data_IF_439492391487
#
_entry.id   IF_439492391487
#
_cell.length_a   1.000
_cell.length_b   1.000
_cell.length_c   1.000
_cell.angle_alpha   90.00
_cell.angle_beta   90.00
_cell.angle_gamma   90.00
#
_symmetry.space_group_name_H-M   'P 1'
#
loop_
_entity.id
_entity.type
_entity.pdbx_description
1 polymer ?
#
# COMPACT_ATOMS: atom_id res chain seq x y z
N UNK A 1 -3.33 5.11 35.27
CA UNK A 1 -4.08 4.22 34.56
C UNK A 1 -4.24 4.67 33.20
N UNK A 2 -4.85 5.69 32.69
CA UNK A 2 -5.35 6.21 31.77
C UNK A 2 -4.43 6.23 30.53
N UNK A 3 -3.24 6.71 30.91
CA UNK A 3 -1.71 6.61 30.24
C UNK A 3 -1.32 5.52 29.15
N UNK A 4 -1.32 4.08 30.14
CA UNK A 4 -1.03 3.24 29.41
C UNK A 4 -2.45 1.93 28.72
N UNK A 5 -3.26 2.90 29.36
CA UNK A 5 -4.45 2.69 27.73
C UNK A 5 -4.70 2.72 27.05
N UNK A 6 -4.13 3.97 26.95
CA UNK A 6 -4.16 4.92 25.72
C UNK A 6 -2.97 4.27 25.01
N UNK A 7 -1.75 4.13 25.40
CA UNK A 7 -0.40 3.50 24.53
C UNK A 7 -1.16 2.16 24.06
N UNK A 8 -1.86 1.10 24.74
CA UNK A 8 -1.74 -0.19 24.42
C UNK A 8 -3.24 -0.16 23.28
N UNK A 9 -3.94 0.81 23.24
CA UNK A 9 -4.56 1.19 22.54
C UNK A 9 -4.28 1.82 21.43
N UNK A 10 -3.16 2.65 20.99
CA UNK A 10 -2.31 3.44 20.18
C UNK A 10 -1.94 1.68 19.35
N UNK A 11 -1.38 1.26 20.22
CA UNK A 11 -0.39 0.01 19.67
C UNK A 11 -0.85 -0.98 18.98
N UNK A 12 -2.31 -1.13 19.64
CA UNK A 12 -3.02 -2.19 18.86
C UNK A 12 -3.65 -1.55 17.43
N UNK A 13 -3.58 0.17 17.65
CA UNK A 13 -3.97 0.39 16.36
C UNK A 13 -3.07 0.52 15.30
N UNK A 14 -1.98 0.67 15.53
CA UNK A 14 -0.88 0.39 14.73
C UNK A 14 -0.49 -1.15 14.04
N UNK A 15 -0.84 -2.19 15.08
CA UNK A 15 -1.02 -3.19 15.01
C UNK A 15 -2.08 -3.58 13.17
N UNK A 16 -3.12 -3.08 13.56
CA UNK A 16 -4.40 -3.21 12.61
C UNK A 16 -4.28 -2.44 10.95
N UNK A 17 -3.43 -1.52 11.41
CA UNK A 17 -3.22 -0.25 10.18
C UNK A 17 -2.23 -1.26 9.57
N UNK A 18 -1.32 -1.48 9.97
CA UNK A 18 0.06 -2.92 9.51
C UNK A 18 -0.96 -4.15 8.79
N UNK A 19 -1.83 -4.37 9.41
CA UNK A 19 -2.36 -5.50 8.73
C UNK A 19 -3.12 -5.25 8.02
N UNK A 20 -4.03 -3.26 8.07
CA UNK A 20 -4.86 -3.45 6.58
C UNK A 20 -4.04 -2.98 5.73
N UNK A 21 -2.50 -2.58 5.50
CA UNK A 21 -1.80 -1.86 4.71
C UNK A 21 -0.95 -3.47 4.01
N UNK A 22 -0.66 -4.25 4.59
CA UNK A 22 -0.57 -5.72 4.47
C UNK A 22 -1.36 -6.24 3.32
N UNK A 23 -3.11 -6.47 3.65
CA UNK A 23 -3.76 -6.61 2.94
C UNK A 23 -4.03 -5.74 1.46
N UNK A 24 -3.92 -4.79 1.86
CA UNK A 24 -4.08 -3.45 0.81
C UNK A 24 -2.84 -4.35 -0.53
N UNK A 25 -1.89 -4.65 0.00
CA UNK A 25 -1.11 -4.69 -0.92
C UNK A 25 -0.97 -6.07 -1.25
N UNK A 26 -1.71 -6.54 -0.93
CA UNK A 26 -1.84 -8.23 -1.39
C UNK A 26 -3.14 -7.98 -2.71
N UNK A 27 -4.11 -7.31 -1.89
CA UNK A 27 -5.05 -6.83 -3.25
C UNK A 27 -4.53 -6.26 -4.76
N UNK A 28 -3.78 -5.48 -3.97
CA UNK A 28 -3.10 -4.62 -5.14
C UNK A 28 -2.50 -5.76 -6.45
N UNK A 29 -1.76 -6.76 -5.44
CA UNK A 29 -0.91 -7.29 -6.57
C UNK A 29 -1.84 -8.76 -7.33
N UNK A 30 -2.73 -9.56 -6.57
CA UNK A 30 -4.41 -9.84 -6.74
C UNK A 30 -5.06 -9.23 -7.93
N UNK A 31 -4.90 -7.84 -7.89
CA UNK A 31 -5.80 -7.10 -8.81
C UNK A 31 -5.14 -7.35 -10.40
N UNK A 32 -3.55 -7.21 -10.32
CA UNK A 32 -2.90 -6.57 -11.04
C UNK A 32 -2.27 -7.87 -11.81
N UNK A 33 -2.66 -9.36 -11.06
CA UNK A 33 -2.49 -10.38 -12.07
C UNK A 33 -3.68 -10.62 -12.71
N UNK A 34 -5.06 -10.25 -11.82
CA UNK A 34 -6.12 -10.98 -12.80
C UNK A 34 -6.37 -9.90 -13.89
N UNK A 35 -6.30 -8.97 -14.26
CA UNK A 35 -5.64 -7.93 -15.02
C UNK A 35 -5.09 -8.28 -16.28
N UNK A 36 -3.82 -8.93 -16.13
CA UNK A 36 -3.07 -9.16 -16.56
C UNK A 36 -3.51 -10.81 -17.36
N UNK A 37 -4.46 -11.62 -16.77
CA UNK A 37 -4.68 -12.82 -17.25
C UNK A 37 -6.34 -12.57 -18.16
N UNK A 38 -6.76 -11.31 -18.12
CA UNK A 38 -7.61 -10.84 -18.63
C UNK A 38 -7.60 -10.86 -20.35
N UNK A 39 -6.40 -9.66 -19.96
CA UNK A 39 -5.98 -9.51 -20.94
C UNK A 39 -5.29 -9.93 -22.12
N UNK A 40 -4.48 -11.12 -21.38
CA UNK A 40 -4.29 -12.61 -22.13
C UNK A 40 -5.60 -13.19 -22.90
N UNK A 41 -6.21 -13.06 -21.94
CA UNK A 41 -7.93 -14.00 -22.54
C UNK A 41 -8.84 -13.35 -23.59
N UNK A 42 -8.12 -11.71 -23.36
CA UNK A 42 -9.10 -10.95 -24.87
C UNK A 42 -8.04 -10.56 -26.35
N UNK A 43 -6.83 -11.02 -25.96
CA UNK A 43 -6.00 -11.48 -27.30
C UNK A 43 -6.11 -12.79 -27.47
N UNK A 44 -6.55 -13.59 -26.76
CA UNK A 44 -6.83 -15.18 -27.46
C UNK A 44 -8.25 -15.27 -27.83
N UNK A 45 -9.22 -14.22 -27.28
CA UNK A 45 -10.68 -14.16 -27.75
C UNK A 45 -10.42 -13.65 -29.21
N UNK A 46 -9.73 -12.77 -29.59
CA UNK A 46 -9.28 -11.82 -30.36
C UNK A 46 -8.73 -12.90 -31.55
N UNK A 47 -7.79 -13.38 -31.54
CA UNK A 47 -7.21 -14.51 -32.78
C UNK A 47 -8.02 -15.64 -32.83
N UNK A 48 -9.11 -16.14 -31.78
CA UNK A 48 -10.16 -17.47 -32.36
C UNK A 48 -11.41 -16.38 -32.57
N UNK A 49 -11.95 -15.21 -33.28
CA UNK A 49 -12.35 -14.53 -33.69
C UNK A 49 -12.13 -14.77 -34.97
N UNK A 50 -10.82 -14.21 -35.32
CA UNK A 50 -10.29 -14.34 -36.63
C UNK A 50 -10.17 -15.73 -37.47
N UNK A 51 -9.98 -16.40 -36.65
CA UNK A 51 -9.57 -17.92 -37.10
C UNK A 51 -11.28 -18.28 -37.65
N UNK A 52 -12.53 -17.96 -36.23
CA UNK A 52 -13.69 -18.30 -36.52
C UNK A 52 -14.24 -17.61 -38.05
N UNK A 53 -13.90 -16.45 -38.18
CA UNK A 53 -14.06 -15.60 -39.71
C UNK A 53 -13.84 -16.29 -40.88
N UNK A 54 -12.46 -16.62 -40.67
CA UNK A 54 -11.53 -17.22 -41.90
C UNK A 54 -12.71 -18.90 -42.44
N UNK A 55 -12.90 -19.47 -41.30
CA UNK A 55 -13.37 -20.44 -41.80
C UNK A 55 -15.05 -20.41 -41.99
N UNK A 56 -15.70 -19.30 -41.20
CA UNK A 56 -16.98 -19.02 -41.85
C UNK A 56 -17.17 -18.63 -43.46
N UNK A 57 -15.97 -17.58 -43.39
CA UNK A 57 -15.95 -17.37 -44.95
C UNK A 57 -15.49 -18.49 -46.13
N UNK A 58 -14.72 -19.53 -45.72
CA UNK A 58 -14.40 -21.12 -46.59
C UNK A 58 -15.99 -21.78 -46.51
N UNK A 59 -16.48 -21.96 -45.86
CA UNK A 59 -17.89 -22.38 -45.58
C UNK A 59 -18.74 -21.71 -46.91
N UNK A 60 -19.14 -20.46 -46.80
CA UNK A 60 -19.59 -19.55 -47.46
C UNK A 60 -19.41 -19.73 -49.01
N UNK A 61 -18.03 -20.16 -49.06
CA UNK A 61 -17.79 -20.23 -50.51
C UNK A 61 -18.03 -21.33 -50.66
N UNK A 62 -18.18 -22.61 -50.29
CA UNK A 62 -18.28 -24.14 -50.62
C UNK A 62 -20.05 -24.25 -51.05
N UNK A 63 -20.57 -23.45 -49.76
CA UNK A 63 -21.88 -23.45 -49.66
C UNK A 63 -22.29 -23.46 -50.79
N UNK A 64 -22.62 -22.55 -51.94
CA UNK A 64 -23.51 -22.71 -53.16
C UNK A 64 -22.87 -24.37 -54.18
N UNK A 65 -21.80 -24.55 -54.37
CA UNK A 65 -21.60 -25.79 -54.88
C UNK A 65 -22.10 -26.56 -54.17
N UNK A 66 -22.76 -27.25 -53.04
CA UNK A 66 -22.76 -28.16 -51.87
C UNK A 66 -24.34 -28.38 -52.84
N UNK A 67 -25.08 -27.25 -52.53
CA UNK A 67 -26.36 -26.74 -52.81
C UNK A 67 -26.98 -27.08 -54.29
N UNK A 68 -25.67 -25.97 -55.08
CA UNK A 68 -26.01 -27.01 -56.85
C UNK A 68 -25.93 -28.57 -57.12
N UNK A 69 -24.64 -29.35 -56.64
CA UNK A 69 -24.88 -30.60 -56.26
C UNK A 69 -25.73 -31.29 -55.80
N UNK A 70 -26.74 -30.61 -54.69
CA UNK A 70 -28.09 -31.12 -53.99
C UNK A 70 -29.11 -31.18 -54.85
N UNK A 71 -29.14 -29.20 -55.71
CA UNK A 71 -30.03 -29.42 -56.00
C UNK A 71 -30.11 -30.27 -57.70
N UNK A 72 -29.10 -30.72 -58.32
CA UNK A 72 -28.64 -31.79 -59.30
C UNK A 72 -29.13 -33.20 -59.00
N UNK A 73 -28.71 -33.76 -57.56
CA UNK A 73 -29.05 -34.84 -57.46
C UNK A 73 -30.63 -35.40 -56.72
N UNK A 74 -31.51 -34.06 -56.95
CA UNK A 74 -32.54 -33.60 -56.00
C UNK A 74 -33.79 -33.93 -57.42
N UNK A 75 -33.01 -33.08 -58.73
CA UNK A 75 -33.72 -33.75 -59.99
C UNK A 75 -33.60 -34.48 -60.57
N UNK A 76 -32.19 -35.09 -60.57
CA UNK A 76 -32.19 -36.49 -60.96
C UNK A 76 -32.54 -37.38 -60.62
N UNK A 77 -32.48 -37.58 -59.29
CA UNK A 77 -33.49 -38.78 -58.55
C UNK A 77 -34.96 -38.45 -58.60
N UNK A 78 -36.01 -37.70 -58.64
CA UNK A 78 -36.61 -37.13 -59.16
C UNK A 78 -37.23 -37.48 -60.41
N UNK A 79 -36.30 -37.19 -61.39
CA UNK A 79 -36.79 -38.03 -62.65
C UNK A 79 -36.45 -39.34 -62.48
N UNK A 80 -35.47 -40.03 -62.20
CA UNK A 80 -35.25 -41.60 -61.84
C UNK A 80 -36.19 -42.30 -61.04
N UNK A 81 -37.07 -41.86 -60.03
CA UNK A 81 -38.53 -42.15 -59.55
C UNK A 81 -39.33 -42.83 -60.13
N UNK A 82 -39.47 -42.27 -61.77
CA UNK A 82 -40.34 -42.85 -62.47
C UNK A 82 -40.49 -43.62 -63.54
N UNK A 83 -39.00 -44.06 -63.21
CA UNK A 83 -37.99 -45.39 -63.74
C UNK A 83 -37.23 -46.10 -63.48
N UNK A 84 -37.33 -47.24 -62.65
CA UNK A 84 -36.63 -48.40 -62.05
C UNK A 84 -37.22 -48.73 -60.59
N UNK A 85 -38.18 -49.97 -60.96
CA UNK A 85 -37.50 -51.70 -60.43
C UNK A 85 -36.05 -51.48 -60.51
N UNK A 86 -35.79 -52.13 -59.32
CA UNK A 86 -34.44 -53.20 -58.94
C UNK A 86 -33.46 -52.51 -58.29
N UNK A 87 -33.76 -53.66 -56.82
CA UNK A 87 -32.19 -53.56 -56.22
C UNK A 87 -30.75 -53.11 -56.09
N UNK A 88 -31.22 -52.42 -54.42
CA UNK A 88 -30.40 -52.92 -53.36
C UNK A 88 -28.89 -52.25 -53.36
N UNK A 89 -28.52 -51.35 -54.24
CA UNK A 89 -27.14 -50.70 -54.75
C UNK A 89 -27.49 -49.26 -53.96
N UNK A 90 -27.63 -48.50 -54.47
CA UNK A 90 -27.96 -47.23 -54.03
C UNK A 90 -28.92 -46.40 -52.91
N UNK A 91 -30.29 -47.38 -52.81
CA UNK A 91 -30.60 -47.49 -51.83
C UNK A 91 -30.04 -47.52 -50.23
N UNK A 92 -29.10 -48.53 -50.01
CA UNK A 92 -28.31 -48.75 -49.07
C UNK A 92 -27.21 -47.54 -48.72
N UNK A 93 -26.59 -46.83 -49.73
CA UNK A 93 -26.05 -46.08 -49.65
C UNK A 93 -26.35 -44.53 -49.32
N UNK A 94 -27.49 -44.19 -49.66
CA UNK A 94 -28.17 -43.37 -49.61
C UNK A 94 -28.56 -43.40 -47.96
N UNK A 95 -29.31 -44.81 -47.60
CA UNK A 95 -29.40 -44.77 -46.33
C UNK A 95 -28.39 -44.69 -45.21
N UNK A 96 -27.16 -45.11 -45.37
CA UNK A 96 -26.15 -44.19 -44.87
C UNK A 96 -25.75 -43.34 -44.78
N UNK A 97 -26.04 -42.55 -45.99
CA UNK A 97 -25.78 -40.84 -46.02
C UNK A 97 -27.26 -40.42 -45.07
N UNK A 98 -28.32 -40.33 -44.98
CA UNK A 98 -29.17 -40.38 -44.10
C UNK A 98 -28.60 -40.49 -42.63
N UNK A 99 -27.99 -41.69 -42.63
CA UNK A 99 -27.75 -41.90 -41.19
C UNK A 99 -26.78 -41.20 -40.02
N UNK A 100 -25.18 -40.53 -41.13
CA UNK A 100 -24.90 -40.28 -40.80
C UNK A 100 -25.09 -38.56 -40.55
N UNK A 101 -25.88 -37.88 -41.53
CA UNK A 101 -26.22 -36.65 -41.48
C UNK A 101 -27.41 -36.31 -40.26
N UNK A 102 -28.47 -37.33 -40.05
CA UNK A 102 -28.75 -37.40 -38.78
C UNK A 102 -28.16 -37.69 -37.90
N UNK A 103 -27.33 -38.34 -37.45
CA UNK A 103 -25.89 -38.42 -36.55
C UNK A 103 -25.52 -36.89 -36.11
N UNK A 104 -25.01 -36.01 -37.54
CA UNK A 104 -24.36 -34.94 -37.53
C UNK A 104 -25.69 -33.95 -36.79
N UNK A 105 -26.81 -33.94 -36.81
CA UNK A 105 -27.89 -32.64 -36.88
C UNK A 105 -27.84 -33.39 -35.61
N UNK A 106 -28.25 -34.64 -34.81
CA UNK A 106 -27.55 -34.68 -33.06
C UNK A 106 -26.48 -34.19 -32.52
N UNK A 107 -25.70 -34.68 -33.19
CA UNK A 107 -24.45 -33.38 -32.85
C UNK A 107 -24.51 -32.21 -32.78
N UNK A 108 -24.81 -31.52 -33.70
CA UNK A 108 -24.79 -30.26 -33.72
C UNK A 108 -25.86 -29.33 -32.58
N UNK A 109 -27.15 -30.41 -32.38
CA UNK A 109 -28.29 -30.04 -31.47
C UNK A 109 -27.75 -29.92 -30.05
N UNK A 110 -26.91 -31.14 -29.63
CA UNK A 110 -26.19 -31.28 -28.84
C UNK A 110 -25.04 -29.83 -28.30
N UNK A 111 -24.71 -29.80 -29.35
CA UNK A 111 -23.31 -28.38 -28.98
C UNK A 111 -24.42 -27.32 -28.64
N UNK A 112 -25.09 -27.34 -29.58
CA UNK A 112 -26.35 -25.94 -29.58
C UNK A 112 -26.70 -25.95 -28.67
N UNK A 113 -27.13 -27.20 -27.40
CA UNK A 113 -27.37 -27.11 -26.32
C UNK A 113 -26.51 -26.59 -25.37
N UNK A 114 -25.21 -27.14 -25.82
CA UNK A 114 -24.46 -26.72 -24.62
C UNK A 114 -23.34 -25.33 -24.72
N UNK A 115 -23.60 -24.82 -25.74
CA UNK A 115 -23.44 -23.44 -25.78
C UNK A 115 -24.46 -22.94 -25.36
N UNK A 116 -26.01 -22.84 -25.18
CA UNK A 116 -27.10 -21.68 -24.63
C UNK A 116 -26.13 -21.91 -22.65
N UNK A 117 -26.11 -23.11 -22.40
CA UNK A 117 -25.62 -23.58 -21.03
C UNK A 117 -24.19 -22.52 -20.61
N UNK A 118 -23.65 -22.35 -21.82
CA UNK A 118 -22.36 -21.72 -21.46
C UNK A 118 -22.55 -20.09 -21.56
N UNK A 119 -23.37 -20.05 -22.40
CA UNK A 119 -23.85 -18.11 -22.19
C UNK A 119 -24.53 -17.69 -21.31
N UNK A 120 -25.51 -19.14 -21.12
CA UNK A 120 -26.34 -18.49 -19.48
C UNK A 120 -25.08 -18.66 -17.94
N UNK A 121 -24.07 -19.28 -17.85
CA UNK A 121 -23.25 -19.41 -16.62
C UNK A 121 -22.56 -17.81 -17.00
N UNK A 122 -22.33 -17.93 -18.60
CA UNK A 122 -21.01 -16.85 -18.81
C UNK A 122 -22.12 -15.50 -18.44
N UNK A 123 -23.20 -15.24 -18.38
CA UNK A 123 -24.10 -14.26 -17.97
C UNK A 123 -24.17 -14.11 -16.72
N UNK A 124 -24.61 -15.23 -15.54
CA UNK A 124 -24.29 -15.44 -14.51
C UNK A 124 -23.00 -14.58 -13.79
N UNK A 125 -21.59 -15.21 -14.01
CA UNK A 125 -20.43 -14.51 -13.79
C UNK A 125 -20.74 -13.02 -14.14
N UNK A 126 -21.02 -12.71 -15.59
CA UNK A 126 -21.02 -11.21 -15.39
C UNK A 126 -22.04 -10.51 -14.39
N UNK A 127 -22.90 -10.80 -14.22
CA UNK A 127 -23.93 -10.25 -13.05
C UNK A 127 -23.30 -10.45 -11.94
N UNK A 128 -22.54 -11.33 -11.26
CA UNK A 128 -22.24 -10.95 -10.02
C UNK A 128 -20.85 -10.35 -9.99
N UNK A 129 -20.00 -10.33 -11.12
CA UNK A 129 -19.17 -9.45 -11.09
C UNK A 129 -19.23 -7.89 -11.15
N UNK A 130 -20.70 -7.57 -12.03
CA UNK A 130 -21.36 -6.78 -11.68
C UNK A 130 -21.83 -6.14 -10.85
N UNK A 131 -23.05 -6.84 -9.13
CA UNK A 131 -22.73 -6.62 -8.52
C UNK A 131 -21.58 -6.40 -7.46
N UNK A 132 -20.83 -7.24 -7.66
CA UNK A 132 -19.15 -7.31 -7.18
C UNK A 132 -18.70 -5.90 -6.88
N UNK A 133 -18.54 -5.10 -8.00
CA UNK A 133 -18.08 -4.08 -8.55
C UNK A 133 -18.91 -2.86 -8.16
N UNK A 134 -20.03 -2.54 -8.25
CA UNK A 134 -20.82 -1.81 -7.24
C UNK A 134 -20.83 -1.61 -5.94
N UNK A 135 -20.93 -2.60 -4.95
CA UNK A 135 -20.69 -2.91 -3.80
C UNK A 135 -18.73 -2.09 -3.80
N UNK A 136 -17.94 -2.42 -4.28
CA UNK A 136 -16.77 -2.22 -4.16
C UNK A 136 -16.42 -1.10 -4.06
N UNK A 137 -17.25 -0.29 -5.64
CA UNK A 137 -17.28 1.25 -5.62
C UNK A 137 -17.90 1.99 -4.25
N UNK A 138 -19.36 1.59 -3.67
CA UNK A 138 -20.18 2.39 -2.58
C UNK A 138 -18.68 2.15 -1.32
N UNK A 139 -18.30 0.70 -0.97
CA UNK A 139 -17.53 1.09 0.00
C UNK A 139 -16.49 1.82 -0.29
N UNK A 140 -15.94 1.89 -1.39
CA UNK A 140 -14.47 2.91 -1.43
C UNK A 140 -15.02 4.50 -1.18
N UNK A 141 -16.34 4.69 -1.54
CA UNK A 141 -16.72 6.40 -1.40
C UNK A 141 -17.32 6.51 0.11
N UNK A 142 -17.11 5.49 1.07
CA UNK A 142 -17.55 5.29 2.20
C UNK A 142 -16.36 5.49 3.04
N UNK A 143 -15.35 4.68 2.21
CA UNK A 143 -13.65 4.94 2.92
C UNK A 143 -13.29 6.60 2.70
N UNK A 144 -13.54 6.96 1.76
CA UNK A 144 -13.35 8.03 1.40
C UNK A 144 -14.02 9.33 2.42
N UNK A 145 -14.98 9.27 2.33
CA UNK A 145 -15.95 10.18 3.76
C UNK A 145 -15.49 10.18 4.76
N UNK A 146 -15.06 8.39 5.79
CA UNK A 146 -14.66 8.41 6.86
C UNK A 146 -13.05 8.95 7.20
N UNK A 147 -11.99 8.88 6.18
CA UNK A 147 -10.69 9.42 5.63
C UNK A 147 -10.73 10.83 6.06
N UNK A 148 -11.84 11.68 5.16
CA UNK A 148 -11.96 13.07 5.56
C UNK A 148 -12.57 13.65 6.72
N UNK A 149 -13.17 12.82 7.42
CA UNK A 149 -13.61 12.83 8.87
C UNK A 149 -12.59 12.53 9.67
N UNK A 150 -11.65 11.80 9.49
CA UNK A 150 -10.31 11.45 10.35
C UNK A 150 -9.30 12.25 9.90
N UNK A 151 -9.30 13.25 8.67
CA UNK A 151 -8.17 14.13 8.16
C UNK A 151 -8.55 15.69 9.19
N UNK A 152 -10.10 15.59 9.02
CA UNK A 152 -10.47 16.97 9.83
C UNK A 152 -10.47 16.69 11.72
N UNK A 153 -10.39 15.55 12.37
CA UNK A 153 -10.10 15.01 12.87
C UNK A 153 -8.64 15.20 13.91
N UNK A 154 -7.68 15.08 13.06
CA UNK A 154 -6.34 15.15 12.88
C UNK A 154 -6.16 16.63 13.21
N UNK A 155 -6.15 17.56 12.26
CA UNK A 155 -6.12 18.94 12.00
C UNK A 155 -6.67 19.47 13.44
N UNK A 156 -7.49 18.77 14.36
CA UNK A 156 -8.46 19.55 15.51
C UNK A 156 -7.29 19.12 16.57
N UNK A 157 -6.88 17.92 16.68
CA UNK A 157 -5.86 17.68 17.56
C UNK A 157 -4.46 18.25 17.17
N UNK A 158 -4.17 18.40 15.98
CA UNK A 158 -2.88 19.07 15.73
C UNK A 158 -2.92 20.49 16.56
N UNK A 159 -4.35 21.44 16.49
CA UNK A 159 -4.21 22.36 17.18
C UNK A 159 -4.28 22.75 18.45
N UNK A 160 -4.89 21.73 19.10
CA UNK A 160 -5.35 21.27 20.26
C UNK A 160 -3.58 20.62 21.62
N UNK A 161 -2.97 19.92 20.40
CA UNK A 161 -1.53 19.42 20.54
C UNK A 161 -0.22 20.89 20.74
N UNK A 162 -0.98 21.51 19.70
CA UNK A 162 0.19 23.00 19.26
C UNK A 162 -0.60 24.05 21.01
N UNK A 163 -1.70 24.36 21.29
CA UNK A 163 -2.16 24.71 22.08
C UNK A 163 -1.66 24.33 23.61
N UNK A 164 -1.30 23.03 23.42
CA UNK A 164 -0.78 22.80 25.05
C UNK A 164 0.67 22.44 25.03
N UNK A 165 1.40 22.91 24.24
CA UNK A 165 2.90 22.68 23.95
C UNK A 165 2.80 24.43 24.46
N UNK A 166 2.21 25.46 23.64
CA UNK A 166 2.09 26.92 23.95
C UNK A 166 1.47 27.26 25.49
N UNK A 167 1.26 26.71 25.99
CA UNK A 167 0.50 26.53 27.23
C UNK A 167 1.66 26.25 28.52
N UNK A 168 2.47 25.38 27.90
CA UNK A 168 3.58 24.67 29.07
C UNK A 168 5.03 25.52 28.53
N UNK A 169 4.91 26.09 27.20
CA UNK A 169 5.57 27.31 27.40
C UNK A 169 5.71 28.45 28.29
N UNK A 170 4.19 28.98 28.27
CA UNK A 170 3.65 30.11 28.94
C UNK A 170 4.49 29.84 30.54
N UNK A 171 3.55 28.67 31.05
CA UNK A 171 3.79 28.25 32.50
C UNK A 171 5.25 28.02 32.79
N UNK A 172 6.12 27.68 31.89
CA UNK A 172 7.54 27.66 32.08
C UNK A 172 8.06 28.97 32.26
N UNK A 173 7.65 29.65 31.42
CA UNK A 173 8.44 31.02 31.51
C UNK A 173 7.65 31.88 32.92
N UNK A 174 6.42 31.94 33.43
CA UNK A 174 5.90 32.32 34.52
C UNK A 174 6.64 31.77 35.79
N UNK A 175 7.05 30.38 35.35
CA UNK A 175 7.96 29.83 36.24
C UNK A 175 9.53 30.24 36.45
N UNK A 176 10.28 30.51 35.41
CA UNK A 176 11.38 31.71 35.48
C UNK A 176 10.84 32.98 36.20
N UNK A 177 10.05 33.56 35.66
CA UNK A 177 9.91 35.09 36.17
C UNK A 177 9.18 34.90 37.71
N UNK A 178 8.60 34.51 38.17
CA UNK A 178 8.37 34.46 39.74
C UNK A 178 9.65 33.47 40.46
N UNK A 179 10.41 32.98 39.72
CA UNK A 179 11.96 32.83 40.84
C UNK A 179 12.70 33.97 40.81
N UNK A 180 12.93 34.68 39.07
CA UNK A 180 13.58 35.64 39.41
C UNK A 180 13.08 36.82 40.35
N UNK A 181 12.22 36.80 40.71
CA UNK A 181 11.14 37.34 41.69
C UNK A 181 11.50 37.56 43.03
N UNK A 182 11.22 35.93 43.46
CA UNK A 182 11.84 35.31 44.76
C UNK A 182 13.02 35.69 44.49
N UNK A 183 14.49 35.61 44.05
CA UNK A 183 15.73 35.98 44.25
C UNK A 183 15.83 37.17 44.56
N UNK A 184 15.09 38.21 43.96
CA UNK A 184 15.23 39.77 44.44
C UNK A 184 14.77 39.96 45.87
N UNK A 185 13.49 39.14 46.49
CA UNK A 185 13.22 39.39 47.66
C UNK A 185 14.18 38.37 48.87
N UNK A 186 15.06 37.33 48.73
CA UNK A 186 15.64 36.66 49.28
C UNK A 186 17.11 37.89 49.67
N UNK A 187 16.94 38.75 49.83
CA UNK A 187 18.35 39.53 50.07
C UNK A 187 18.54 39.54 51.87
N UNK A 188 18.39 38.88 52.57
CA UNK A 188 19.46 39.01 53.97
C UNK A 188 20.58 39.98 53.90
N UNK A 189 20.15 40.53 55.14
CA UNK A 189 21.46 41.72 55.02
C UNK A 189 22.64 41.43 55.89
N UNK A 190 23.52 41.33 55.25
CA UNK A 190 25.20 41.07 55.20
C UNK A 190 24.96 40.92 56.79
N UNK A 191 26.10 39.51 57.19
CA UNK A 191 27.14 39.26 57.74
C UNK A 191 27.94 38.39 57.89
N UNK A 192 29.38 38.66 57.03
CA UNK A 192 30.36 37.93 57.30
C UNK A 192 30.16 36.34 56.41
N UNK A 193 30.85 36.95 55.36
CA UNK A 193 31.77 35.48 54.21
C UNK A 193 31.82 34.57 54.67
N UNK A 194 31.59 33.88 53.46
CA UNK A 194 31.88 32.50 52.97
C UNK A 194 31.28 32.17 51.83
N UNK A 195 32.71 31.90 51.03
CA UNK A 195 32.82 30.40 49.91
C UNK A 195 31.52 30.04 49.38
N UNK A 196 32.04 29.26 48.14
CA UNK A 196 31.21 28.43 46.97
C UNK A 196 29.75 28.62 46.49
N UNK A 197 29.84 29.78 46.04
CA UNK A 197 28.07 29.86 45.10
C UNK A 197 28.48 29.38 43.83
N UNK A 198 28.61 28.14 44.20
CA UNK A 198 29.12 27.35 42.84
C UNK A 198 27.89 26.20 42.63
N UNK A 199 27.37 25.54 43.58
CA UNK A 199 26.53 24.46 43.70
C UNK A 199 25.13 24.22 43.61
N UNK A 200 24.33 25.59 42.79
CA UNK A 200 23.20 25.16 43.46
C UNK A 200 22.13 25.50 41.85
N UNK A 201 23.22 25.94 40.61
CA UNK A 201 22.43 26.29 39.57
C UNK A 201 22.23 24.61 38.72
N UNK A 202 23.18 24.09 38.70
CA UNK A 202 23.67 22.93 38.37
C UNK A 202 22.03 22.09 38.94
N UNK A 203 22.15 21.40 39.76
CA UNK A 203 20.90 20.47 40.53
C UNK A 203 19.30 21.16 39.67
N UNK A 204 19.22 22.30 39.77
CA UNK A 204 17.92 22.39 39.26
C UNK A 204 17.84 22.20 37.83
N UNK A 205 18.70 22.64 36.77
CA UNK A 205 18.54 22.24 35.34
C UNK A 205 18.46 20.59 35.20
N UNK A 206 19.34 19.93 36.02
CA UNK A 206 19.09 18.99 35.75
C UNK A 206 17.43 17.59 35.95
N UNK A 207 16.51 18.84 37.13
CA UNK A 207 15.75 18.28 37.05
C UNK A 207 14.02 18.67 35.88
N UNK A 208 14.76 19.61 35.67
CA UNK A 208 13.98 20.18 33.78
C UNK A 208 14.12 19.27 32.84
N UNK A 209 15.61 18.56 33.27
CA UNK A 209 15.91 17.00 32.24
C UNK A 209 15.24 16.05 32.02
N UNK A 210 14.53 15.70 33.13
CA UNK A 210 14.13 14.63 33.75
C UNK A 210 12.44 14.28 33.00
N UNK A 211 11.51 15.09 32.78
CA UNK A 211 10.85 15.37 32.44
C UNK A 211 10.12 15.09 30.81
N UNK A 212 11.14 15.44 30.01
CA UNK A 212 11.74 15.90 28.31
C UNK A 212 12.35 14.15 27.85
N UNK A 213 12.89 13.62 29.07
CA UNK A 213 13.43 12.53 28.80
C UNK A 213 12.80 10.94 28.87
N UNK A 214 11.45 11.34 29.53
CA UNK A 214 10.52 10.07 29.65
C UNK A 214 9.76 10.19 28.49
N UNK A 215 9.40 11.39 27.60
CA UNK A 215 8.44 11.79 26.51
C UNK A 215 9.23 11.13 25.20
N UNK A 216 10.38 10.63 25.09
CA UNK A 216 11.39 10.50 24.03
C UNK A 216 12.17 9.29 24.37
N UNK A 217 11.59 8.21 25.17
CA UNK A 217 13.03 7.78 26.14
C UNK A 217 13.17 6.38 25.43
N UNK A 218 12.48 6.16 24.15
CA UNK A 218 12.68 4.91 23.64
C UNK A 218 13.01 5.11 22.24
N UNK A 219 12.99 5.85 21.53
CA UNK A 219 13.80 6.82 20.29
C UNK A 219 14.85 7.45 20.83
N UNK A 220 15.41 7.71 21.63
CA UNK A 220 16.84 7.98 21.90
C UNK A 220 17.01 6.64 22.94
N UNK A 221 16.71 5.83 23.09
CA UNK A 221 17.33 4.63 23.51
C UNK A 221 17.84 3.88 22.15
N UNK A 222 16.86 3.61 21.12
CA UNK A 222 17.22 3.15 19.69
C UNK A 222 18.20 3.58 19.24
N UNK A 223 18.37 5.03 18.85
CA UNK A 223 19.77 6.24 18.56
C UNK A 223 20.70 5.57 19.50
N UNK A 224 20.86 5.70 20.75
CA UNK A 224 22.24 5.44 21.58
C UNK A 224 22.68 3.95 21.25
N UNK A 225 21.62 3.10 21.05
CA UNK A 225 22.04 1.61 21.20
C UNK A 225 22.73 1.19 19.83
N UNK A 226 22.40 1.60 18.65
CA UNK A 226 22.76 1.45 17.51
C UNK A 226 24.06 1.44 17.43
N UNK A 227 24.60 0.83 16.14
CA UNK A 227 26.01 1.14 15.72
C UNK A 227 26.22 1.81 14.83
N UNK A 228 25.12 2.91 14.37
CA UNK A 228 25.32 4.11 13.46
C UNK A 228 25.13 5.28 14.21
N UNK A 229 25.17 5.32 15.39
CA UNK A 229 25.71 6.47 16.18
C UNK A 229 26.72 6.04 17.03
N UNK A 230 27.95 7.07 16.49
CA UNK A 230 29.01 6.96 17.38
C UNK A 230 29.06 8.50 18.07
N UNK A 231 29.34 7.95 19.61
CA UNK A 231 29.50 9.17 20.36
C UNK A 231 30.20 10.17 20.44
N UNK A 232 31.05 9.35 20.40
CA UNK A 232 32.90 10.16 20.72
C UNK A 232 33.08 10.40 19.11
N UNK A 233 32.47 10.10 18.02
CA UNK A 233 33.26 10.88 16.69
C UNK A 233 31.99 12.17 16.99
N UNK A 234 30.99 11.97 17.27
CA UNK A 234 29.80 13.00 17.39
C UNK A 234 30.33 14.19 18.16
N UNK A 235 31.09 13.57 19.36
CA UNK A 235 31.57 14.84 20.13
C UNK A 235 32.71 15.40 19.54
N UNK A 236 33.98 14.43 19.05
CA UNK A 236 34.92 15.41 18.47
C UNK A 236 34.62 16.17 17.23
N UNK A 237 33.63 16.10 16.58
CA UNK A 237 32.94 16.28 15.43
C UNK A 237 32.17 18.03 15.61
N UNK A 238 31.31 17.60 16.89
CA UNK A 238 31.03 19.00 17.50
C UNK A 238 31.29 19.37 18.72
N UNK A 239 32.07 20.19 18.70
CA UNK A 239 32.65 20.94 20.02
C UNK A 239 32.23 21.73 20.63
N UNK A 240 31.15 22.41 19.65
CA UNK A 240 29.70 23.29 20.67
C UNK A 240 28.89 22.49 21.44
N UNK A 241 28.23 20.75 21.45
CA UNK A 241 27.59 20.08 22.19
C UNK A 241 28.96 19.24 22.90
N UNK A 242 30.10 19.26 22.67
CA UNK A 242 30.88 18.57 23.60
C UNK A 242 30.98 20.08 25.15
N UNK A 243 31.22 20.91 24.31
CA UNK A 243 31.34 22.22 25.45
C UNK A 243 29.93 22.15 26.47
N UNK A 244 28.85 22.09 25.95
CA UNK A 244 27.07 21.83 26.09
C UNK A 244 26.79 21.11 27.36
N UNK A 245 27.93 20.33 27.53
CA UNK A 245 27.46 18.62 28.33
C UNK A 245 25.93 18.21 27.65
N UNK A 246 25.82 18.43 26.43
CA UNK A 246 24.41 17.92 26.51
C UNK A 246 24.46 16.34 25.98
N UNK A 247 23.97 15.53 26.66
CA UNK A 247 23.95 14.28 25.93
C UNK A 247 23.90 14.22 24.08
N UNK A 248 24.80 13.53 23.67
CA UNK A 248 25.16 13.50 21.90
C UNK A 248 23.92 13.20 21.59
N UNK A 249 23.27 11.60 21.69
CA UNK A 249 22.26 11.46 20.98
C UNK A 249 21.30 12.17 21.05
N UNK A 250 21.17 12.99 22.45
CA UNK A 250 20.02 13.97 22.71
C UNK A 250 19.93 14.99 21.68
N UNK A 251 21.00 15.18 21.88
CA UNK A 251 21.03 16.40 21.07
C UNK A 251 20.40 16.47 19.52
N UNK A 252 21.66 14.92 19.00
CA UNK A 252 21.68 14.92 17.61
C UNK A 252 19.83 14.45 17.14
N UNK A 253 19.27 14.08 18.32
CA UNK A 253 17.75 13.29 17.98
C UNK A 253 17.06 14.94 18.39
N UNK A 254 17.48 15.86 18.81
CA UNK A 254 16.17 17.09 18.92
C UNK A 254 16.84 17.98 17.39
N UNK A 255 17.94 18.35 17.22
CA UNK A 255 19.02 19.45 16.60
C UNK A 255 19.86 18.88 15.43
N UNK A 256 21.09 18.05 16.00
CA UNK A 256 21.90 17.20 14.73
C UNK A 256 21.06 16.80 13.52
N UNK A 257 19.66 16.40 13.44
CA UNK A 257 19.54 15.44 12.19
C UNK A 257 18.71 16.96 11.60
N UNK A 258 18.24 17.98 12.01
CA UNK A 258 17.89 19.36 11.56
C UNK A 258 18.70 20.11 10.42
N UNK A 259 20.06 20.20 11.47
CA UNK A 259 21.16 20.55 11.04
C UNK A 259 22.11 19.78 10.04
N UNK A 260 21.38 18.98 9.56
CA UNK A 260 21.70 17.85 8.66
C UNK A 260 23.91 17.24 9.83
N UNK A 261 23.91 17.26 10.31
CA UNK A 261 25.12 16.66 11.28
C UNK A 261 24.68 14.98 10.83
N UNK A 262 25.85 14.54 10.53
CA UNK A 262 26.12 13.15 10.58
C UNK A 262 26.64 12.35 11.92
N UNK A 263 25.50 11.13 12.40
CA UNK A 263 25.92 11.12 13.44
C UNK A 263 26.76 9.80 13.74
N UNK A 264 27.58 9.61 12.68
CA UNK A 264 28.38 8.16 12.43
C UNK A 264 29.54 8.50 11.54
N UNK A 265 30.58 8.19 10.80
CA UNK A 265 31.24 8.34 10.25
C UNK A 265 30.77 7.10 8.75
N UNK A 266 29.80 6.35 9.65
CA UNK A 266 28.86 5.34 8.55
C UNK A 266 27.51 5.95 8.17
N UNK A 267 27.09 6.89 8.83
CA UNK A 267 25.58 7.30 8.51
C UNK A 267 25.70 8.71 7.99
N UNK A 268 25.51 9.51 6.62
CA UNK A 268 25.00 10.43 6.17
C UNK A 268 24.14 10.70 6.50
N UNK A 269 23.74 11.78 7.38
CA UNK A 269 22.13 12.42 7.61
C UNK A 269 21.78 13.46 6.17
N UNK A 270 22.90 14.13 5.56
CA UNK A 270 22.82 14.71 4.51
C UNK A 270 22.14 13.98 3.27
N UNK A 271 22.61 12.67 3.20
CA UNK A 271 22.89 11.79 1.77
C UNK A 271 21.37 11.64 1.86
N UNK A 272 21.49 10.99 2.83
CA UNK A 272 20.02 10.05 3.18
C UNK A 272 19.01 11.13 2.96
N UNK A 273 18.62 12.00 3.44
CA UNK A 273 17.80 12.99 3.07
C UNK A 273 17.51 13.48 1.72
N UNK A 274 19.00 13.49 0.71
CA UNK A 274 18.56 13.24 -0.46
C UNK A 274 18.68 12.38 -1.40
N UNK A 275 18.53 11.01 -0.70
CA UNK A 275 18.78 10.40 -1.34
C UNK A 275 16.99 9.73 -0.95
N UNK A 276 16.53 9.94 -0.17
CA UNK A 276 15.17 9.97 0.11
C UNK A 276 14.09 11.26 0.49
N UNK A 277 13.64 11.79 -0.50
CA UNK A 277 13.08 13.00 -0.37
C UNK A 277 11.60 12.88 0.43
N UNK A 278 10.82 11.71 0.29
CA UNK A 278 9.86 11.23 0.95
C UNK A 278 9.79 11.10 2.86
N UNK A 279 11.63 11.20 3.53
CA UNK A 279 11.63 11.13 4.53
C UNK A 279 11.94 12.98 4.76
N UNK A 280 12.66 13.44 4.19
CA UNK A 280 12.97 15.15 4.09
C UNK A 280 11.44 15.72 4.08
N UNK A 281 10.98 15.99 3.39
CA UNK A 281 9.17 16.13 2.88
C UNK A 281 8.49 16.11 4.82
N UNK A 282 8.37 15.38 5.30
CA UNK A 282 7.87 14.60 6.20
C UNK A 282 8.93 15.23 7.41
N UNK A 283 10.11 15.33 7.63
CA UNK A 283 10.34 16.24 8.62
C UNK A 283 11.27 14.96 10.00
N UNK A 284 11.18 13.92 9.00
CA UNK A 284 11.43 12.84 10.03
C UNK A 284 13.59 12.64 10.75
N UNK A 285 13.39 12.37 11.50
CA UNK A 285 14.87 12.15 11.52
C UNK A 285 15.56 10.85 10.81
N UNK A 286 16.55 11.28 10.26
CA UNK A 286 16.72 10.01 9.20
C UNK A 286 17.49 9.19 9.55
N UNK A 287 18.75 9.05 10.62
CA UNK A 287 18.66 7.79 11.68
C UNK A 287 17.62 6.90 12.36
N UNK A 288 16.78 7.48 13.08
CA UNK A 288 15.49 6.86 13.53
C UNK A 288 14.50 5.86 12.58
N UNK A 289 14.44 7.28 11.07
CA UNK A 289 13.45 6.25 10.74
C UNK A 289 14.18 5.13 9.59
N UNK A 290 15.74 5.10 9.35
CA UNK A 290 16.55 4.04 8.85
C UNK A 290 16.36 2.90 9.75
N UNK A 291 16.45 3.13 11.43
CA UNK A 291 16.42 2.20 12.11
C UNK A 291 14.97 1.42 12.44
N UNK A 292 13.51 2.71 11.78
CA UNK A 292 12.02 1.94 12.79
C UNK A 292 11.83 0.79 11.44
N UNK A 293 12.18 1.83 10.07
CA UNK A 293 11.28 1.36 8.28
C UNK A 293 12.47 1.03 7.89
N UNK A 294 13.24 1.98 7.76
CA UNK A 294 14.43 1.96 6.39
C UNK A 294 15.10 1.08 5.66
N UNK A 295 15.33 0.20 7.17
CA UNK A 295 16.37 -1.57 7.08
C UNK A 295 15.62 -1.92 6.36
N UNK A 296 14.00 -2.51 6.90
CA UNK A 296 13.08 -3.09 6.78
C UNK A 296 12.38 -3.04 5.02
N UNK A 297 12.73 -1.57 4.57
CA UNK A 297 12.48 -1.40 3.58
C UNK A 297 13.65 -1.62 2.84
N UNK A 298 14.82 -1.86 2.68
CA UNK A 298 15.67 -2.34 2.12
C UNK A 298 16.61 -1.10 1.82
N UNK A 299 16.41 0.07 2.43
CA UNK A 299 17.41 1.27 2.05
C UNK A 299 18.44 1.22 2.41
N UNK A 300 19.45 2.09 1.77
CA UNK A 300 20.71 2.23 1.54
C UNK A 300 21.34 3.60 3.18
N UNK A 301 21.99 3.02 3.35
CA UNK A 301 22.97 4.18 4.84
C UNK A 301 23.77 5.14 4.17
N UNK A 302 24.66 5.19 2.99
CA UNK A 302 25.31 5.51 2.47
C UNK A 302 25.79 5.02 1.04
N UNK A 303 26.31 6.38 0.60
CA UNK A 303 26.89 6.06 -1.25
C UNK A 303 28.58 5.38 -0.81
N UNK A 304 27.95 3.52 -0.84
CA UNK A 304 28.96 2.63 -0.43
C UNK A 304 28.67 1.18 -1.50
#
# INVERSE_FOLDING_TARGET
MKKKEIEKERDLLIAQLHDVQERLEELYIESGEKYKRIAESEAANASLKEKLDSAVSELNEVRPVYNEIVDYLTRELGASASVCDAQDGPLSAIKLLMEQKARAEKDATTVASMNERLLTQLHGVQEQFESCFLKSQEQAKTIEDQEEKIRSKNKKLQKLSQRKREAVERAQALEVEIEELRAVTEVKPDSQGERSRSFNILGKALLKRSQKVDLYSKELSLIKSCSLFDEVWYLEKNKDVAESGIDPALHYFLYGAEDRRDPSPHFSTEWYLNTYPDVAQEKINPLLHYLIAGKSEGRKLSSM
#
